data_IF_469930276015
#
_entry.id   IF_469930276015
#
_cell.length_a   1.000
_cell.length_b   1.000
_cell.length_c   1.000
_cell.angle_alpha   90.00
_cell.angle_beta   90.00
_cell.angle_gamma   90.00
#
_symmetry.space_group_name_H-M   'P 1'
#
loop_
_entity.id
_entity.type
_entity.pdbx_description
1 polymer ?
#
# COMPACT_ATOMS: atom_id res chain seq x y z
N UNK A 1 13.68 -17.22 -19.29
CA UNK A 1 12.97 -17.05 -18.51
C UNK A 1 13.30 -15.30 -17.90
N UNK A 2 12.46 -14.23 -17.86
CA UNK A 2 13.07 -13.39 -17.30
C UNK A 2 12.49 -12.90 -16.07
N UNK A 3 12.28 -13.04 -14.68
CA UNK A 3 11.79 -12.75 -13.84
C UNK A 3 11.37 -11.06 -13.32
N UNK A 4 9.90 -11.20 -13.08
CA UNK A 4 9.20 -9.83 -12.50
C UNK A 4 9.78 -9.85 -10.95
N UNK A 5 10.14 -8.90 -10.68
CA UNK A 5 10.24 -8.65 -8.45
C UNK A 5 10.26 -7.07 -8.83
N UNK A 6 8.82 -6.49 -7.67
CA UNK A 6 8.30 -5.47 -7.33
C UNK A 6 8.85 -4.92 -5.99
N UNK A 7 9.75 -4.03 -5.69
CA UNK A 7 10.23 -3.49 -4.35
C UNK A 7 8.28 -2.55 -4.43
N UNK A 8 7.87 -3.20 -3.78
CA UNK A 8 6.50 -2.70 -3.17
C UNK A 8 6.82 -2.18 -1.62
N UNK A 9 7.65 -2.39 -1.01
CA UNK A 9 7.73 -1.39 -0.07
C UNK A 9 8.12 0.22 -0.20
N UNK A 10 8.55 0.71 -1.37
CA UNK A 10 9.04 2.03 -1.69
C UNK A 10 7.90 2.66 -1.13
N UNK A 11 6.51 2.43 -2.54
CA UNK A 11 5.58 2.74 -2.28
C UNK A 11 4.51 2.08 -0.99
N UNK A 12 4.86 0.96 -0.53
CA UNK A 12 4.15 0.98 0.42
C UNK A 12 4.73 2.33 1.76
N UNK A 13 5.74 2.78 1.89
CA UNK A 13 6.34 3.57 2.76
C UNK A 13 5.79 4.53 2.34
N UNK A 14 5.34 5.12 1.36
CA UNK A 14 4.59 6.68 0.81
C UNK A 14 3.52 6.20 1.69
N UNK A 15 2.59 4.92 1.10
CA UNK A 15 1.37 4.83 1.46
C UNK A 15 1.35 5.14 3.54
N UNK A 16 2.08 4.22 3.87
CA UNK A 16 2.93 4.14 5.24
C UNK A 16 2.27 5.92 6.11
N UNK A 17 3.31 6.88 5.20
CA UNK A 17 2.98 7.95 5.58
C UNK A 17 2.10 9.08 5.56
N UNK A 18 1.68 9.16 4.48
CA UNK A 18 0.22 9.18 3.86
C UNK A 18 -0.71 9.15 5.06
N UNK A 19 -1.12 7.61 5.31
CA UNK A 19 -1.82 6.91 6.17
C UNK A 19 -1.73 7.62 7.35
N UNK A 20 -0.56 7.86 8.10
CA UNK A 20 -0.26 8.59 9.23
C UNK A 20 -0.09 9.94 9.86
N UNK A 21 -0.05 10.62 8.54
CA UNK A 21 -0.83 11.93 8.01
C UNK A 21 -1.86 12.55 7.76
N UNK A 22 -3.41 11.35 7.71
CA UNK A 22 -4.30 11.30 7.48
C UNK A 22 -5.34 11.44 8.49
N UNK A 23 -4.43 9.98 9.40
CA UNK A 23 -4.99 9.42 10.05
C UNK A 23 -5.77 10.56 11.67
N UNK A 24 -7.00 10.18 11.95
CA UNK A 24 -7.64 11.22 13.02
C UNK A 24 -7.54 10.61 14.29
N UNK A 25 -7.51 9.11 13.95
CA UNK A 25 -7.07 8.46 15.83
C UNK A 25 -6.20 8.40 15.99
N UNK A 26 -5.03 8.36 14.82
CA UNK A 26 -3.53 8.02 15.56
C UNK A 26 -2.97 6.71 15.39
N UNK A 27 -3.96 5.70 15.12
CA UNK A 27 -4.12 4.23 14.89
C UNK A 27 -4.36 4.49 12.94
N UNK A 28 -3.56 3.46 12.60
CA UNK A 28 -3.59 2.53 11.13
C UNK A 28 -3.76 1.06 11.69
N UNK A 29 -4.01 0.48 10.36
CA UNK A 29 -4.16 -0.91 10.71
C UNK A 29 -3.43 -1.74 8.97
N UNK A 30 -2.65 -2.58 8.97
CA UNK A 30 -2.26 -3.54 7.89
C UNK A 30 -2.62 -4.86 8.27
N UNK A 31 -3.07 -5.59 6.95
CA UNK A 31 -3.16 -7.52 7.61
C UNK A 31 -2.78 -7.84 5.97
N UNK A 32 -2.31 -9.49 6.65
CA UNK A 32 -1.75 -9.92 4.56
C UNK A 32 -2.88 -11.00 4.64
N UNK A 33 -2.82 -11.50 3.04
CA UNK A 33 -3.49 -12.88 2.50
C UNK A 33 -2.77 -13.97 3.58
N UNK A 34 -1.53 -13.82 2.92
CA UNK A 34 -0.72 -14.63 3.37
C UNK A 34 0.65 -14.47 3.91
N UNK A 35 1.38 -15.09 4.94
CA UNK A 35 2.75 -14.72 5.15
C UNK A 35 3.79 -14.98 4.25
N UNK A 36 3.67 -14.69 3.55
CA UNK A 36 4.99 -14.46 2.10
C UNK A 36 5.68 -13.12 1.44
N UNK A 37 7.15 -13.32 1.51
CA UNK A 37 7.81 -12.45 0.85
C UNK A 37 7.15 -10.90 0.36
N UNK A 38 5.99 -11.69 -1.15
CA UNK A 38 5.49 -10.69 -1.67
C UNK A 38 4.33 -9.78 -1.14
N UNK A 39 3.94 -10.24 0.33
CA UNK A 39 2.69 -9.69 1.37
C UNK A 39 3.40 -8.68 2.05
N UNK A 40 4.19 -9.57 2.76
CA UNK A 40 4.83 -9.14 3.55
C UNK A 40 5.98 -7.38 3.82
N UNK A 41 6.26 -7.74 2.65
CA UNK A 41 7.69 -6.59 1.99
C UNK A 41 6.61 -5.02 1.69
N UNK A 42 5.20 -5.29 1.54
CA UNK A 42 3.84 -4.09 1.54
C UNK A 42 3.93 -3.85 3.05
N UNK A 43 3.21 -4.28 3.88
CA UNK A 43 2.95 -4.18 4.83
C UNK A 43 4.57 -3.74 5.62
N UNK A 44 5.50 -4.18 5.55
CA UNK A 44 6.94 -3.78 5.96
C UNK A 44 7.28 -2.20 6.10
N UNK A 45 6.48 -2.35 4.35
CA UNK A 45 7.10 -0.93 3.87
C UNK A 45 5.73 0.33 4.42
N UNK A 46 5.02 -0.38 4.86
CA UNK A 46 3.62 0.72 5.61
C UNK A 46 4.01 1.14 6.53
N UNK A 47 4.58 -0.33 7.73
CA UNK A 47 4.57 0.05 8.83
C UNK A 47 6.10 1.11 9.20
N UNK A 48 7.39 0.86 7.77
CA UNK A 48 8.03 2.30 8.53
C UNK A 48 8.02 3.76 7.45
N UNK A 49 6.86 3.60 6.58
CA UNK A 49 6.56 4.74 6.04
C UNK A 49 5.81 5.43 7.54
N UNK A 50 4.66 4.51 8.35
CA UNK A 50 4.51 5.44 9.31
C UNK A 50 5.25 5.77 10.38
N UNK A 51 6.53 5.50 10.92
CA UNK A 51 7.57 5.34 11.65
C UNK A 51 8.32 6.35 11.53
N UNK A 52 8.21 6.78 9.96
CA UNK A 52 9.18 7.67 9.65
C UNK A 52 8.68 9.02 9.68
N UNK A 53 7.19 9.13 9.20
CA UNK A 53 6.09 9.84 9.53
C UNK A 53 6.24 10.35 11.09
N UNK A 54 6.08 9.62 11.89
CA UNK A 54 6.29 9.97 13.54
C UNK A 54 7.84 10.68 13.95
N UNK A 55 8.74 9.96 13.41
CA UNK A 55 9.90 10.69 13.21
C UNK A 55 10.00 11.59 12.74
N UNK A 56 9.81 12.64 11.51
CA UNK A 56 9.76 13.65 10.97
C UNK A 56 8.58 14.57 11.62
N UNK A 57 7.62 14.11 12.37
CA UNK A 57 6.68 15.35 12.47
C UNK A 57 6.34 15.31 14.08
N UNK A 58 7.39 14.72 14.79
CA UNK A 58 7.66 14.07 16.18
C UNK A 58 5.50 13.43 16.84
N UNK A 59 5.37 12.69 15.84
CA UNK A 59 4.11 11.78 16.19
C UNK A 59 4.26 10.99 16.60
N UNK A 60 3.11 10.14 17.21
CA UNK A 60 3.05 8.71 17.99
C UNK A 60 1.88 7.80 17.49
N UNK A 61 1.76 7.96 15.79
CA UNK A 61 0.71 6.89 15.15
C UNK A 61 0.96 5.25 15.65
N UNK A 62 0.16 4.62 15.64
CA UNK A 62 0.57 2.98 16.02
C UNK A 62 0.11 2.36 14.69
N UNK A 63 0.61 1.52 14.41
CA UNK A 63 0.47 0.13 13.21
C UNK A 63 -0.56 -0.42 13.83
N UNK A 64 -1.48 -1.46 13.60
CA UNK A 64 -1.88 -2.62 13.99
C UNK A 64 -1.82 -3.51 13.01
N UNK A 65 -2.10 -4.77 13.58
CA UNK A 65 -1.57 -5.92 12.54
C UNK A 65 -0.53 -6.22 12.05
N UNK A 66 0.72 -5.66 11.85
CA UNK A 66 2.02 -6.11 11.50
C UNK A 66 3.17 -5.72 12.70
N UNK A 67 4.27 -6.82 12.95
CA UNK A 67 5.51 -6.35 13.61
C UNK A 67 6.57 -7.30 13.02
N UNK A 68 7.20 -5.35 12.84
CA UNK A 68 8.69 -5.68 11.34
C UNK A 68 9.55 -6.30 11.71
N UNK A 69 9.70 -6.36 13.24
CA UNK A 69 10.80 -7.12 13.76
C UNK A 69 10.67 -9.01 13.94
N UNK A 70 8.98 -9.27 14.26
CA UNK A 70 8.99 -10.71 14.10
C UNK A 70 8.89 -10.89 12.74
N UNK A 71 8.17 -10.15 11.55
CA UNK A 71 8.14 -10.21 10.68
C UNK A 71 6.75 -11.25 10.86
N UNK A 72 5.95 -10.82 11.30
CA UNK A 72 4.73 -11.28 11.81
C UNK A 72 3.68 -10.38 11.89
N UNK A 73 2.45 -11.07 12.00
CA UNK A 73 1.09 -10.18 12.36
C UNK A 73 -0.11 -10.88 11.77
N UNK A 74 -1.42 -10.32 11.26
CA UNK A 74 -2.64 -10.75 11.01
C UNK A 74 -2.62 -10.86 9.57
N UNK A 75 -3.01 -11.74 9.38
CA UNK A 75 -3.38 -12.44 8.15
C UNK A 75 -4.48 -13.52 8.09
N UNK A 76 -5.27 -13.24 6.75
CA UNK A 76 -6.18 -13.47 6.26
C UNK A 76 -6.01 -15.49 6.44
N UNK A 77 -4.51 -15.81 5.95
CA UNK A 77 -4.41 -17.05 5.69
C UNK A 77 -4.76 -17.95 4.45
N UNK A 78 -5.04 -16.98 3.42
CA UNK A 78 -5.10 -17.16 1.95
C UNK A 78 -5.71 -15.85 1.02
N UNK A 79 -6.34 -15.95 0.09
CA UNK A 79 -6.67 -14.98 -0.67
C UNK A 79 -8.37 -14.71 -0.80
N UNK A 80 -9.28 -15.78 -0.24
CA UNK A 80 -10.81 -16.11 -1.02
C UNK A 80 -11.47 -16.09 -0.04
N UNK A 81 -10.96 -16.02 1.76
CA UNK A 81 -12.07 -15.94 2.86
C UNK A 81 -12.31 -14.16 2.89
N UNK A 82 -13.40 -13.71 2.02
CA UNK A 82 -13.87 -12.72 2.82
C UNK A 82 -14.59 -12.25 3.75
N UNK A 83 -15.06 -13.63 4.28
CA UNK A 83 -15.84 -13.19 5.57
C UNK A 83 -14.75 -13.26 6.90
N UNK A 84 -13.66 -14.09 7.19
CA UNK A 84 -12.30 -13.26 7.80
C UNK A 84 -11.91 -12.34 7.59
N UNK A 85 -11.62 -11.77 6.47
CA UNK A 85 -11.21 -10.40 5.74
C UNK A 85 -11.40 -9.24 6.53
N UNK A 86 -13.65 -9.70 6.26
CA UNK A 86 -14.29 -8.79 6.87
C UNK A 86 -13.80 -8.58 8.30
N UNK A 87 -14.11 -9.85 9.35
CA UNK A 87 -14.08 -9.80 10.63
C UNK A 87 -13.03 -9.04 11.06
N UNK A 88 -11.50 -9.46 10.69
CA UNK A 88 -10.62 -8.65 10.80
C UNK A 88 -10.61 -7.15 10.81
N UNK A 89 -11.15 -6.80 9.60
CA UNK A 89 -11.30 -5.37 9.14
C UNK A 89 -11.95 -4.69 10.30
N UNK A 90 -13.22 -5.57 10.71
CA UNK A 90 -14.26 -4.88 11.85
C UNK A 90 -13.26 -4.78 13.24
N UNK A 91 -12.86 -5.35 13.57
CA UNK A 91 -11.64 -5.62 14.78
C UNK A 91 -10.70 -4.68 14.92
N UNK A 92 -10.17 -4.19 13.67
CA UNK A 92 -9.43 -3.01 13.42
C UNK A 92 -9.76 -2.12 13.60
N UNK A 93 -10.95 -1.40 13.17
CA UNK A 93 -12.28 -0.18 13.33
C UNK A 93 -11.97 0.07 14.75
N UNK A 94 -12.54 -1.44 15.58
CA UNK A 94 -13.06 -1.75 16.78
C UNK A 94 -11.96 -1.19 17.30
N UNK A 95 -10.58 -1.36 17.32
CA UNK A 95 -9.01 -1.23 17.92
C UNK A 95 -8.94 0.21 18.09
N UNK A 96 -9.82 1.04 16.71
CA UNK A 96 -9.35 2.39 16.40
C UNK A 96 -8.76 2.95 15.61
N UNK A 97 -8.84 1.60 14.52
CA UNK A 97 -7.82 2.16 12.87
C UNK A 97 -8.95 2.94 12.04
N UNK A 98 -8.67 4.27 11.23
CA UNK A 98 -9.58 4.77 10.81
C UNK A 98 -9.08 4.81 9.32
N UNK A 99 -7.38 4.14 8.91
CA UNK A 99 -7.07 3.82 7.77
C UNK A 99 -6.58 2.59 7.53
N UNK A 100 -6.84 1.79 6.82
CA UNK A 100 -6.79 0.18 6.68
C UNK A 100 -5.98 -0.58 5.50
N UNK A 101 -5.06 -0.98 5.61
CA UNK A 101 -4.28 -1.12 4.06
C UNK A 101 -4.50 -3.06 3.80
N UNK A 102 -5.18 -3.37 3.42
CA UNK A 102 -5.65 -4.74 3.57
C UNK A 102 -4.30 -5.09 2.53
N UNK A 103 -3.40 -5.77 2.70
CA UNK A 103 -2.82 -6.09 1.61
C UNK A 103 -2.74 -8.24 1.44
N UNK A 104 -4.54 -8.23 0.42
CA UNK A 104 -5.02 -9.23 0.67
C UNK A 104 -5.76 -9.39 -1.19
N UNK A 105 -5.08 -9.11 -1.45
CA UNK A 105 -5.24 -8.71 -3.26
C UNK A 105 -7.51 -8.26 -2.99
N UNK A 106 -8.27 -9.42 -3.96
CA UNK A 106 -9.43 -8.99 -4.14
C UNK A 106 -9.98 -8.93 -2.46
N UNK A 107 -9.58 -9.40 -1.28
CA UNK A 107 -10.13 -9.83 -0.34
C UNK A 107 -10.25 -8.08 0.59
N UNK A 108 -9.28 -6.92 -0.38
CA UNK A 108 -9.52 -5.61 0.50
C UNK A 108 -10.82 -4.90 0.31
N UNK A 109 -11.59 -5.45 -1.02
CA UNK A 109 -13.39 -5.49 -1.05
C UNK A 109 -13.82 -5.21 0.08
N UNK A 110 -13.63 -6.66 1.13
CA UNK A 110 -14.36 -6.59 2.38
C UNK A 110 -14.17 -5.72 2.98
N UNK A 111 -13.03 -5.19 3.04
CA UNK A 111 -12.54 -4.27 3.89
C UNK A 111 -13.19 -3.15 3.65
N UNK A 112 -13.23 -2.65 2.09
CA UNK A 112 -13.74 -1.29 1.65
C UNK A 112 -15.33 -1.23 1.87
N UNK A 113 -15.96 -2.45 1.46
CA UNK A 113 -17.64 -2.67 2.14
C UNK A 113 -18.08 -2.21 3.54
N UNK A 114 -16.84 -2.68 4.22
CA UNK A 114 -16.83 -2.84 5.89
C UNK A 114 -16.88 -0.87 5.93
N UNK A 115 -15.77 -0.42 5.70
CA UNK A 115 -15.42 1.22 5.64
C UNK A 115 -17.53 1.51 5.10
N UNK A 116 -17.23 1.39 3.73
CA UNK A 116 -19.15 2.09 3.33
C UNK A 116 -19.66 1.92 4.47
N UNK A 117 -19.87 0.83 5.05
CA UNK A 117 -21.24 0.51 6.05
C UNK A 117 -20.48 1.01 7.36
N UNK A 118 -19.68 1.12 7.33
CA UNK A 118 -19.35 1.72 9.17
C UNK A 118 -19.08 3.32 8.98
N UNK A 119 -18.43 3.67 8.00
CA UNK A 119 -17.96 5.11 7.76
C UNK A 119 -16.71 5.41 9.00
N UNK A 120 -16.13 4.49 9.31
CA UNK A 120 -15.22 4.72 10.47
C UNK A 120 -13.84 4.76 9.81
N UNK A 121 -13.43 3.93 9.13
CA UNK A 121 -11.98 4.18 8.25
C UNK A 121 -12.09 4.04 6.55
N UNK A 122 -11.52 4.16 5.79
CA UNK A 122 -10.81 4.60 4.59
C UNK A 122 -9.92 3.01 4.33
N UNK A 123 -9.57 2.87 2.89
CA UNK A 123 -8.64 2.01 2.63
C UNK A 123 -8.01 2.13 1.91
N UNK A 124 -6.33 1.68 1.68
CA UNK A 124 -5.69 1.81 0.79
C UNK A 124 -5.29 0.46 0.19
N UNK A 125 -5.82 0.91 -1.17
CA UNK A 125 -5.80 -0.41 -2.32
C UNK A 125 -4.55 -1.36 -2.83
N UNK A 126 -4.38 -2.25 -3.21
CA UNK A 126 -2.95 -3.12 -3.73
C UNK A 126 -2.83 -3.41 -5.21
N UNK A 127 -1.72 -3.37 -5.49
CA UNK A 127 -1.68 -4.24 -6.92
C UNK A 127 -2.29 -3.23 -8.15
N UNK A 128 -3.87 -2.81 -8.27
CA UNK A 128 -4.06 -2.39 -9.10
C UNK A 128 -4.43 -0.34 -8.75
N UNK A 129 -4.84 0.35 -9.51
CA UNK A 129 -6.09 1.69 -8.86
C UNK A 129 -7.05 1.06 -8.49
N UNK A 130 -7.46 0.63 -7.46
CA UNK A 130 -8.81 0.36 -6.62
C UNK A 130 -10.07 1.34 -6.49
N UNK A 131 -9.76 2.65 -7.57
CA UNK A 131 -10.93 3.40 -7.74
C UNK A 131 -11.37 3.19 -9.20
N UNK A 132 -10.19 2.52 -9.75
CA UNK A 132 -10.55 2.14 -11.56
C UNK A 132 -11.18 0.85 -11.51
N UNK A 133 -10.46 -0.07 -10.56
CA UNK A 133 -10.84 -1.59 -10.69
C UNK A 133 -12.07 -1.78 -10.08
N UNK A 134 -12.36 -1.33 -9.18
CA UNK A 134 -13.25 -1.53 -7.85
C UNK A 134 -14.17 -0.61 -7.88
N UNK A 135 -14.73 0.52 -8.82
CA UNK A 135 -15.57 1.64 -9.07
C UNK A 135 -16.75 1.53 -7.80
N UNK A 136 -17.35 0.52 -7.08
CA UNK A 136 -18.13 0.37 -5.74
C UNK A 136 -17.82 1.02 -4.23
N UNK A 137 -16.25 1.05 -4.89
CA UNK A 137 -15.68 1.28 -3.06
C UNK A 137 -15.47 2.41 -3.42
N UNK A 138 -15.20 3.59 -4.38
CA UNK A 138 -14.40 4.84 -4.57
C UNK A 138 -14.60 5.85 -3.27
N UNK A 139 -15.84 6.05 -2.40
CA UNK A 139 -15.97 6.64 -2.12
C UNK A 139 -14.95 6.42 -0.55
N UNK A 140 -14.58 5.60 -0.12
CA UNK A 140 -13.13 5.19 1.03
C UNK A 140 -12.16 4.61 0.45
N UNK A 141 -11.87 4.80 -0.88
CA UNK A 141 -10.42 4.31 -1.37
C UNK A 141 -9.57 5.81 -1.11
N UNK A 142 -8.67 5.68 -0.78
CA UNK A 142 -7.61 6.84 0.09
C UNK A 142 -6.71 6.95 -1.31
N UNK A 143 -6.20 5.81 -1.42
CA UNK A 143 -4.87 5.87 -2.89
C UNK A 143 -4.78 4.13 -3.09
N UNK A 144 -4.35 3.93 -3.90
CA UNK A 144 -3.44 2.72 -3.61
C UNK A 144 -2.39 2.64 -3.97
N UNK A 145 -1.50 1.28 -3.13
CA UNK A 145 -0.50 0.73 -4.13
C UNK A 145 -0.14 0.18 -4.95
N UNK A 146 0.04 0.36 -6.35
CA UNK A 146 0.17 0.02 -7.41
C UNK A 146 1.24 -1.06 -7.53
N UNK A 147 0.90 -2.19 -8.26
CA UNK A 147 2.18 -2.89 -8.98
C UNK A 147 2.06 -2.92 -9.98
N UNK A 148 3.10 -1.95 -10.74
CA UNK A 148 3.52 -1.91 -12.21
C UNK A 148 3.57 -2.94 -13.33
N UNK A 149 2.40 -4.58 -13.22
CA UNK A 149 2.63 -5.69 -13.93
C UNK A 149 2.52 -5.02 -15.58
N UNK A 150 1.87 -4.41 -15.71
CA UNK A 150 1.68 -3.76 -17.44
C UNK A 150 2.84 -3.17 -17.61
N UNK A 151 3.36 -2.10 -16.32
CA UNK A 151 4.24 -1.47 -17.41
C UNK A 151 5.34 -2.10 -17.06
N UNK A 152 5.63 -3.58 -16.47
CA UNK A 152 6.73 -4.15 -16.32
C UNK A 152 6.93 -4.79 -17.84
N UNK A 153 5.30 -5.89 -18.00
CA UNK A 153 4.95 -6.49 -19.41
C UNK A 153 5.83 -5.60 -20.35
N UNK A 154 5.42 -4.53 -21.01
CA UNK A 154 5.42 -3.65 -21.77
C UNK A 154 6.68 -3.34 -21.96
N UNK A 155 7.18 -3.32 -20.82
CA UNK A 155 8.80 -2.91 -21.02
C UNK A 155 9.64 -4.09 -21.47
N UNK A 156 9.10 -5.68 -21.11
CA UNK A 156 9.69 -6.71 -21.29
C UNK A 156 9.55 -6.75 -22.98
N UNK A 157 8.53 -6.63 -23.45
CA UNK A 157 8.04 -6.82 -24.82
C UNK A 157 8.54 -6.37 -25.31
N UNK A 158 8.95 -4.49 -25.30
CA UNK A 158 9.48 -3.90 -26.33
C UNK A 158 10.97 -4.13 -26.08
N UNK A 159 11.55 -4.65 -24.93
CA UNK A 159 13.40 -5.03 -24.80
C UNK A 159 12.96 -6.29 -26.33
N UNK A 160 12.82 -6.90 -26.51
CA UNK A 160 12.37 -8.11 -26.96
C UNK A 160 12.29 -7.75 -28.59
N UNK A 161 11.07 -6.86 -28.82
CA UNK A 161 10.87 -6.43 -30.40
C UNK A 161 11.89 -5.16 -30.62
N UNK A 162 13.06 -4.17 -29.70
CA UNK A 162 14.12 -4.37 -30.20
C UNK A 162 15.29 -5.20 -30.17
N UNK A 163 15.30 -6.03 -29.66
CA UNK A 163 16.45 -7.22 -29.92
C UNK A 163 17.59 -6.77 -28.70
N UNK A 164 16.78 -6.33 -27.65
CA UNK A 164 17.30 -6.05 -26.36
C UNK A 164 17.16 -7.33 -25.14
N UNK A 165 16.18 -8.21 -25.35
CA UNK A 165 16.00 -9.30 -24.62
C UNK A 165 17.04 -9.42 -23.53
N UNK A 166 16.95 -9.88 -22.43
CA UNK A 166 17.60 -10.00 -21.20
C UNK A 166 17.26 -11.09 -20.15
N UNK A 167 17.79 -12.54 -19.69
CA UNK A 167 16.93 -13.17 -19.08
C UNK A 167 16.94 -12.44 -17.57
N UNK A 168 17.85 -11.06 -17.17
CA UNK A 168 18.23 -10.54 -16.20
C UNK A 168 17.01 -9.89 -15.37
N UNK A 169 16.69 -10.25 -14.41
CA UNK A 169 15.51 -10.07 -13.37
C UNK A 169 15.41 -8.70 -14.07
N UNK A 170 14.04 -8.41 -13.65
CA UNK A 170 13.19 -7.19 -13.77
C UNK A 170 12.93 -6.64 -12.43
N UNK A 171 13.57 -5.54 -11.83
CA UNK A 171 12.89 -5.14 -10.34
C UNK A 171 11.93 -3.84 -10.80
N UNK A 172 10.63 -3.63 -10.63
CA UNK A 172 10.06 -2.86 -10.68
C UNK A 172 9.78 -2.03 -9.27
N UNK A 173 10.53 -0.60 -9.54
CA UNK A 173 10.56 0.32 -8.30
C UNK A 173 9.93 1.50 -8.48
N UNK A 174 9.76 2.82 -7.70
CA UNK A 174 9.65 3.81 -7.84
C UNK A 174 10.36 4.92 -9.52
N UNK A 175 11.41 4.34 -9.12
CA UNK A 175 12.23 4.88 -10.21
C UNK A 175 12.00 4.45 -11.47
N UNK A 176 11.26 3.53 -12.13
CA UNK A 176 10.92 2.92 -13.70
C UNK A 176 9.81 2.41 -13.33
N UNK A 177 8.99 3.41 -12.03
CA UNK A 177 7.20 3.25 -11.96
C UNK A 177 7.06 1.75 -12.34
N UNK A 178 7.67 1.07 -11.67
CA UNK A 178 7.11 -0.62 -11.73
C UNK A 178 6.74 -0.72 -10.13
N UNK A 179 6.38 0.62 -9.36
CA UNK A 179 5.08 0.68 -8.51
C UNK A 179 5.40 1.93 -7.91
N UNK A 180 3.71 2.53 -7.68
CA UNK A 180 3.67 3.79 -7.43
C UNK A 180 2.32 3.83 -6.38
N UNK A 181 2.20 5.03 -6.35
CA UNK A 181 0.72 5.92 -5.27
C UNK A 181 -0.41 5.99 -6.50
N UNK A 182 -1.29 5.47 -6.78
CA UNK A 182 -2.24 6.28 -7.53
C UNK A 182 -2.55 7.47 -6.48
N UNK A 183 -3.46 7.91 -7.79
CA UNK A 183 -3.78 9.43 -7.21
C UNK A 183 -4.98 9.12 -5.72
N UNK A 184 -5.28 10.45 -5.35
CA UNK A 184 -6.37 10.29 -4.23
C UNK A 184 -7.43 10.63 -4.45
N UNK A 185 -7.82 10.64 -5.82
CA UNK A 185 -9.11 10.50 -6.50
C UNK A 185 -10.17 11.98 -6.02
N UNK A 186 -11.27 11.15 -5.39
CA UNK A 186 -12.49 11.89 -4.96
C UNK A 186 -12.08 11.90 -3.46
N UNK A 187 -11.19 11.82 -3.15
CA UNK A 187 -10.22 11.63 -1.12
C UNK A 187 -9.62 12.60 -1.41
N UNK A 188 -9.12 12.85 -2.33
CA UNK A 188 -7.93 14.09 -2.14
C UNK A 188 -8.52 15.57 -1.32
N UNK A 189 -9.53 15.81 -1.15
CA UNK A 189 -10.06 16.80 -0.02
C UNK A 189 -9.71 16.26 1.74
N UNK A 190 -9.67 14.56 1.51
CA UNK A 190 -9.22 14.34 2.99
C UNK A 190 -7.63 14.43 3.09
N UNK A 191 -6.78 14.68 2.20
CA UNK A 191 -5.38 14.69 1.55
C UNK A 191 -5.03 15.98 1.98
N UNK A 192 -4.67 17.06 3.12
CA UNK A 192 -4.32 18.58 2.92
C UNK A 192 -2.62 18.58 1.91
N UNK A 193 -2.93 19.87 1.65
CA UNK A 193 -1.87 20.24 0.24
C UNK A 193 -0.27 19.66 0.99
N UNK A 194 0.04 20.29 2.41
CA UNK A 194 1.24 20.23 2.84
C UNK A 194 1.54 18.49 2.97
N UNK A 195 0.77 17.73 2.99
CA UNK A 195 1.04 16.56 3.27
C UNK A 195 0.67 15.46 1.92
N UNK A 196 0.53 16.15 0.53
CA UNK A 196 0.54 15.75 -0.40
C UNK A 196 2.03 16.10 -0.43
N UNK A 197 2.41 17.53 -0.52
CA UNK A 197 3.61 18.17 -1.50
C UNK A 197 4.84 16.67 -0.49
N UNK A 198 4.50 16.96 0.81
CA UNK A 198 5.42 15.60 1.24
C UNK A 198 5.40 14.44 1.05
N UNK A 199 4.47 13.74 0.84
CA UNK A 199 4.50 12.28 0.26
C UNK A 199 5.38 12.25 -1.04
N UNK A 200 4.65 13.61 -2.09
CA UNK A 200 5.54 13.29 -3.35
C UNK A 200 7.35 13.03 -3.42
N UNK A 201 7.53 14.61 -2.64
CA UNK A 201 9.00 14.97 -1.80
C UNK A 201 9.46 13.34 -1.50
N UNK A 202 8.69 12.53 -0.66
CA UNK A 202 9.36 11.50 0.16
C UNK A 202 9.32 10.37 -1.21
N UNK A 203 8.77 10.32 -2.39
CA UNK A 203 8.45 9.30 -3.18
C UNK A 203 9.93 9.65 -3.96
N UNK A 204 10.39 11.17 -3.95
CA UNK A 204 11.85 11.38 -4.73
C UNK A 204 13.04 11.33 -3.67
N UNK A 205 12.60 11.63 -2.71
CA UNK A 205 13.81 10.99 -1.43
C UNK A 205 13.72 9.55 -1.42
N UNK A 206 13.09 8.52 -2.15
CA UNK A 206 13.05 7.13 -1.70
C UNK A 206 13.83 7.00 -2.71
N UNK A 207 13.41 7.64 -4.04
CA UNK A 207 14.09 7.18 -5.62
C UNK A 207 15.26 7.59 -5.61
N UNK A 208 15.77 8.68 -5.22
CA UNK A 208 17.65 9.37 -5.30
C UNK A 208 18.25 8.57 -4.44
N UNK A 209 17.74 7.67 -3.03
CA UNK A 209 17.79 6.80 -2.53
C UNK A 209 18.58 7.65 -1.03
N UNK A 210 18.19 8.91 -1.21
CA UNK A 210 18.28 9.75 0.27
C UNK A 210 17.09 9.48 1.54
N UNK A 211 16.12 8.36 1.10
CA UNK A 211 15.18 8.07 2.33
C UNK A 211 15.74 6.47 1.87
N UNK A 212 15.90 5.29 3.13
CA UNK A 212 15.76 3.51 2.72
C UNK A 212 14.23 3.60 2.96
N UNK A 213 13.99 2.57 1.96
CA UNK A 213 12.38 2.27 2.12
C UNK A 213 12.71 0.94 2.91
N UNK A 214 13.71 0.24 2.65
CA UNK A 214 14.79 -1.03 2.84
C UNK A 214 14.19 -1.44 4.66
#
# INVERSE_FOLDING_TARGET
MKPLQFSTNESAFQAGYLAAGVSKTGKVATYGGLNIPPVTIFMDGFAKGVAHYNKVKSKSVTVLGWDTAKKDGTFVGGFSDSAKALQISKNFEQQGADVIFPVAGGLGGATAGNSMTSKKSVVIWVDTDGYVAAPQYKSVLLTSVVKGVGTSVQAVIKDEANGKFSSTGYNGNLKNAGTFLAPYHDLIRKVPTALRTEVTKLGNDIRSGKVSAK
#
